data_IF_393411161131
#
_entry.id   IF_393411161131
#
_cell.length_a   1.000
_cell.length_b   1.000
_cell.length_c   1.000
_cell.angle_alpha   90.00
_cell.angle_beta   90.00
_cell.angle_gamma   90.00
#
_symmetry.space_group_name_H-M   'P 1'
#
loop_
_entity.id
_entity.type
_entity.pdbx_description
1 polymer ?
#
# COMPACT_ATOMS: atom_id res chain seq x y z
N UNK A 1 -16.13 -29.36 -7.64
CA UNK A 1 -16.45 -28.78 -6.71
C UNK A 1 -15.87 -29.14 -5.46
N UNK A 2 -15.57 -28.42 -4.66
CA UNK A 2 -14.76 -28.25 -3.35
C UNK A 2 -15.54 -28.35 -2.22
N UNK A 3 -15.98 -29.17 -1.08
CA UNK A 3 -16.90 -28.90 -0.49
C UNK A 3 -15.93 -28.65 1.35
N UNK A 4 -16.65 -27.96 1.58
CA UNK A 4 -16.58 -26.89 2.81
C UNK A 4 -17.38 -27.47 3.90
N UNK A 5 -16.86 -27.85 5.20
CA UNK A 5 -17.29 -28.14 6.23
C UNK A 5 -17.25 -27.54 7.41
N UNK A 6 -17.71 -26.66 8.09
CA UNK A 6 -17.51 -26.01 9.24
C UNK A 6 -17.95 -25.85 10.08
N UNK A 7 -17.69 -26.00 11.71
CA UNK A 7 -18.73 -26.29 12.71
C UNK A 7 -18.47 -24.43 13.18
N UNK A 8 -20.05 -23.80 13.52
CA UNK A 8 -20.45 -22.88 13.74
C UNK A 8 -20.91 -22.86 15.08
N UNK A 9 -20.59 -21.65 16.06
CA UNK A 9 -21.73 -21.64 17.19
C UNK A 9 -23.31 -21.06 17.09
N UNK A 10 -24.13 -21.90 17.48
CA UNK A 10 -25.58 -21.38 17.53
C UNK A 10 -25.90 -20.24 17.19
N UNK A 11 -25.17 -19.19 18.04
CA UNK A 11 -25.56 -17.60 17.53
C UNK A 11 -24.84 -17.14 16.15
N UNK A 12 -24.24 -17.61 15.61
CA UNK A 12 -23.63 -17.43 14.17
C UNK A 12 -24.33 -18.12 13.31
N UNK A 13 -24.45 -19.53 13.34
CA UNK A 13 -25.39 -20.03 12.61
C UNK A 13 -27.15 -19.65 11.84
N UNK A 14 -27.80 -18.70 13.31
CA UNK A 14 -29.13 -18.44 13.50
C UNK A 14 -28.53 -17.01 12.89
N UNK A 15 -27.62 -15.97 13.21
CA UNK A 15 -27.50 -14.81 12.62
C UNK A 15 -27.03 -15.01 10.84
N UNK A 16 -26.40 -15.86 10.35
CA UNK A 16 -26.31 -16.07 9.45
C UNK A 16 -27.61 -16.59 8.75
N UNK A 17 -28.31 -17.42 8.69
CA UNK A 17 -29.53 -17.47 8.87
C UNK A 17 -30.78 -16.54 8.66
N UNK A 18 -30.94 -15.63 9.52
CA UNK A 18 -31.86 -14.61 9.54
C UNK A 18 -31.23 -13.43 8.32
N UNK A 19 -30.18 -13.02 8.01
CA UNK A 19 -29.46 -12.18 6.97
C UNK A 19 -29.92 -13.13 5.86
N UNK A 20 -29.27 -13.91 5.69
CA UNK A 20 -29.77 -14.99 4.33
C UNK A 20 -31.67 -14.71 4.28
N UNK A 21 -32.27 -15.04 4.79
CA UNK A 21 -33.61 -14.81 4.52
C UNK A 21 -34.15 -13.46 4.27
N UNK A 22 -33.44 -12.04 4.72
CA UNK A 22 -33.70 -10.71 4.65
C UNK A 22 -33.11 -10.28 3.38
N UNK A 23 -32.27 -11.05 2.76
CA UNK A 23 -32.04 -11.26 1.53
C UNK A 23 -32.31 -12.11 0.78
N UNK A 24 -33.70 -12.66 0.61
CA UNK A 24 -34.23 -13.57 0.09
C UNK A 24 -33.21 -14.56 -0.52
N UNK A 25 -32.19 -15.06 0.11
CA UNK A 25 -31.63 -16.45 -0.75
C UNK A 25 -31.08 -17.76 0.67
N UNK A 26 -30.86 -18.39 -0.16
CA UNK A 26 -30.45 -19.69 0.74
C UNK A 26 -28.88 -19.16 1.47
N UNK A 27 -29.21 -19.74 2.84
CA UNK A 27 -28.01 -19.60 3.79
C UNK A 27 -26.50 -19.74 3.35
N UNK A 28 -26.49 -21.07 2.25
CA UNK A 28 -24.89 -21.95 1.64
C UNK A 28 -24.85 -20.45 0.28
N UNK A 29 -25.50 -19.80 -0.11
CA UNK A 29 -25.50 -18.59 -1.24
C UNK A 29 -24.96 -17.76 -0.39
N UNK A 30 -25.42 -17.10 0.87
CA UNK A 30 -25.05 -16.13 1.47
C UNK A 30 -23.62 -16.40 2.18
N UNK A 31 -23.53 -17.23 2.61
CA UNK A 31 -22.23 -17.64 2.97
C UNK A 31 -20.79 -17.64 1.74
N UNK A 32 -21.18 -18.26 0.58
CA UNK A 32 -20.51 -17.78 -0.68
C UNK A 32 -20.00 -16.53 -0.71
N UNK A 33 -21.45 -15.67 -1.09
CA UNK A 33 -21.22 -14.42 -1.33
C UNK A 33 -20.35 -14.03 -0.65
N UNK A 34 -20.73 -13.83 0.94
CA UNK A 34 -19.83 -12.94 1.97
C UNK A 34 -18.31 -13.33 1.91
N UNK A 35 -18.13 -14.83 1.58
CA UNK A 35 -16.90 -15.47 1.54
C UNK A 35 -16.24 -14.52 -0.21
N UNK A 36 -16.77 -14.27 -0.82
CA UNK A 36 -16.42 -13.77 -2.13
C UNK A 36 -16.06 -12.61 -2.24
N UNK A 37 -17.00 -11.96 -1.43
CA UNK A 37 -16.51 -10.25 -1.34
C UNK A 37 -15.59 -9.94 -0.13
N UNK A 38 -15.46 -10.62 1.01
CA UNK A 38 -14.38 -10.52 1.65
C UNK A 38 -12.97 -10.96 1.02
N UNK A 39 -13.19 -12.11 0.08
CA UNK A 39 -11.84 -12.20 -0.82
C UNK A 39 -11.28 -11.32 -2.11
N UNK A 40 -12.53 -10.82 -2.20
CA UNK A 40 -12.57 -9.99 -3.36
C UNK A 40 -11.96 -8.34 -2.55
N UNK A 41 -12.62 -8.35 -1.76
CA UNK A 41 -11.81 -6.38 -1.18
C UNK A 41 -10.34 -6.65 -1.10
N UNK A 42 -9.81 -7.79 -1.05
CA UNK A 42 -7.82 -7.32 -1.22
C UNK A 42 -7.67 -7.90 -2.49
N UNK A 43 -8.44 -7.52 -3.97
CA UNK A 43 -8.28 -7.49 -5.10
C UNK A 43 -9.12 -6.12 -5.45
N UNK A 44 -8.90 -4.99 -4.79
CA UNK A 44 -9.38 -3.91 -5.37
C UNK A 44 -8.09 -2.70 -5.58
N UNK A 45 -8.09 -3.02 -7.55
CA UNK A 45 -7.71 -2.39 -8.29
C UNK A 45 -9.01 -1.80 -8.67
N UNK A 46 -8.73 -0.70 -7.88
CA UNK A 46 -10.07 0.58 -8.02
C UNK A 46 -9.58 1.27 -9.69
N UNK A 47 -10.34 0.97 -10.55
CA UNK A 47 -10.28 1.73 -11.93
C UNK A 47 -11.13 3.13 -11.55
N UNK A 48 -9.78 3.73 -11.70
CA UNK A 48 -10.21 5.45 -11.72
C UNK A 48 -10.44 5.52 -13.22
N UNK A 49 -11.77 6.87 -13.91
CA UNK A 49 -11.64 7.51 -14.61
C UNK A 49 -10.63 8.24 -15.16
N UNK A 50 -10.82 8.17 -16.82
CA UNK A 50 -9.17 8.03 -17.42
C UNK A 50 -9.58 9.95 -17.41
N UNK A 51 -10.48 10.82 -17.02
CA UNK A 51 -10.51 12.02 -17.27
C UNK A 51 -9.65 12.63 -15.36
N UNK A 52 -9.89 11.24 -14.72
CA UNK A 52 -8.90 11.81 -13.33
C UNK A 52 -7.67 11.74 -13.20
N UNK A 53 -7.50 10.51 -13.88
CA UNK A 53 -6.24 10.03 -14.16
C UNK A 53 -5.60 11.07 -15.28
N UNK A 54 -6.26 11.68 -16.08
CA UNK A 54 -5.67 12.75 -17.12
C UNK A 54 -5.13 14.26 -16.60
N UNK A 55 -6.56 15.07 -15.20
CA UNK A 55 -6.12 15.97 -14.50
C UNK A 55 -4.85 15.32 -13.40
N UNK A 56 -5.01 14.14 -12.80
CA UNK A 56 -3.89 13.96 -12.32
C UNK A 56 -2.55 14.10 -12.49
N UNK A 57 -2.18 13.79 -13.79
CA UNK A 57 -1.41 13.90 -14.83
C UNK A 57 -0.86 15.65 -15.24
N UNK A 58 -1.82 16.21 -15.50
CA UNK A 58 -1.47 17.63 -15.68
C UNK A 58 -0.94 18.40 -14.56
N UNK A 59 -1.94 17.88 -13.57
CA UNK A 59 -1.35 18.33 -11.60
C UNK A 59 0.44 18.35 -11.98
N UNK A 60 0.55 17.13 -12.09
CA UNK A 60 1.68 16.38 -12.00
C UNK A 60 3.23 17.22 -12.48
N UNK A 61 2.26 17.47 -13.87
CA UNK A 61 3.48 17.73 -15.19
C UNK A 61 3.61 19.50 -14.15
N UNK A 62 2.72 20.35 -14.44
CA UNK A 62 2.70 21.91 -13.60
C UNK A 62 3.28 21.83 -12.19
N UNK A 63 3.45 20.64 -11.47
CA UNK A 63 4.16 20.39 -9.85
C UNK A 63 6.01 20.72 -10.68
N UNK A 64 6.07 19.63 -11.71
CA UNK A 64 7.35 19.42 -12.29
C UNK A 64 8.16 20.34 -13.13
N UNK A 65 7.24 21.25 -13.58
CA UNK A 65 7.70 22.34 -14.47
C UNK A 65 7.81 23.57 -12.93
N UNK A 66 7.02 23.53 -12.09
CA UNK A 66 7.33 24.75 -10.49
C UNK A 66 8.42 24.34 -10.31
N UNK A 67 8.72 22.62 -9.54
CA UNK A 67 10.06 22.62 -8.99
C UNK A 67 11.00 23.25 -9.86
N UNK A 68 11.02 22.87 -11.06
CA UNK A 68 12.49 23.59 -12.05
C UNK A 68 13.68 22.20 -12.16
N UNK A 69 14.52 22.76 -12.62
CA UNK A 69 15.31 21.81 -12.64
C UNK A 69 16.62 21.95 -12.49
N UNK A 70 17.62 21.06 -11.65
CA UNK A 70 18.72 21.24 -11.01
C UNK A 70 19.75 20.34 -11.41
N UNK A 71 21.37 20.55 -12.20
CA UNK A 71 22.48 19.18 -12.10
C UNK A 71 22.43 19.22 -10.82
N UNK A 72 23.23 17.48 -10.99
CA UNK A 72 23.72 17.10 -10.29
C UNK A 72 24.74 17.54 -9.43
N UNK A 73 25.68 18.77 -9.97
CA UNK A 73 26.41 19.87 -9.25
C UNK A 73 25.50 20.92 -8.46
N UNK A 74 24.47 21.31 -8.56
CA UNK A 74 24.02 22.33 -8.01
C UNK A 74 23.33 21.00 -6.81
N UNK A 75 22.75 20.20 -6.78
CA UNK A 75 21.99 19.44 -5.79
C UNK A 75 22.93 19.12 -4.92
N UNK A 76 24.42 18.46 -5.29
CA UNK A 76 25.18 17.94 -4.12
C UNK A 76 25.56 19.32 -3.43
N UNK A 77 25.58 20.35 -4.18
CA UNK A 77 26.07 22.20 -3.30
C UNK A 77 24.81 22.17 -2.45
N UNK A 78 23.66 22.03 -2.50
CA UNK A 78 22.47 22.32 -1.77
C UNK A 78 22.78 21.87 -0.60
N UNK A 79 22.48 20.16 -1.27
CA UNK A 79 23.20 18.85 -0.39
C UNK A 79 24.15 19.52 1.14
N UNK A 80 25.61 19.84 0.56
CA UNK A 80 26.40 20.18 1.50
C UNK A 80 25.99 21.83 2.62
N UNK A 81 25.22 22.29 2.13
CA UNK A 81 24.14 23.46 3.17
C UNK A 81 23.14 22.73 4.38
N UNK A 82 22.93 21.28 4.10
CA UNK A 82 21.86 21.13 5.19
C UNK A 82 22.68 21.14 6.29
N UNK A 83 22.10 21.18 7.27
CA UNK A 83 22.41 21.20 8.84
C UNK A 83 22.58 19.51 9.35
N UNK A 84 23.98 19.86 10.09
CA UNK A 84 24.42 18.41 10.73
C UNK A 84 23.65 18.40 12.22
N UNK A 85 22.79 17.19 12.34
CA UNK A 85 22.17 16.97 13.63
C UNK A 85 22.79 15.90 13.62
N UNK A 86 22.41 15.90 15.51
CA UNK A 86 22.59 14.48 16.20
C UNK A 86 21.98 13.71 15.44
N UNK A 87 22.54 12.08 15.03
CA UNK A 87 22.09 11.32 14.59
C UNK A 87 20.64 10.73 16.03
N UNK A 88 19.71 9.92 15.55
CA UNK A 88 18.55 9.44 16.20
C UNK A 88 19.47 8.12 16.90
N UNK A 89 18.96 7.72 18.56
CA UNK A 89 19.42 7.27 19.13
C UNK A 89 19.98 5.29 18.86
N UNK A 90 19.13 5.11 17.38
CA UNK A 90 19.19 4.04 16.62
C UNK A 90 20.11 4.07 15.55
N UNK A 91 20.64 4.86 15.56
CA UNK A 91 21.27 4.98 14.60
C UNK A 91 23.17 5.56 15.28
N UNK A 92 23.52 4.61 15.58
CA UNK A 92 24.90 4.37 16.26
C UNK A 92 25.90 4.69 15.23
N UNK A 93 27.08 5.03 15.09
CA UNK A 93 28.00 5.30 14.68
C UNK A 93 28.27 3.47 13.75
N UNK A 94 28.53 2.71 14.49
CA UNK A 94 28.65 1.54 13.90
C UNK A 94 27.57 0.94 12.67
N UNK A 95 26.76 1.10 12.95
CA UNK A 95 25.16 1.09 12.24
C UNK A 95 25.30 2.05 10.95
N UNK A 96 25.70 3.28 11.36
CA UNK A 96 26.00 4.25 10.47
C UNK A 96 27.50 3.67 9.31
N UNK A 97 28.14 3.73 9.56
CA UNK A 97 29.27 2.95 8.59
C UNK A 97 28.97 1.37 8.41
N UNK A 98 28.32 0.39 8.87
CA UNK A 98 28.21 -0.71 8.12
C UNK A 98 26.98 -0.42 6.92
N UNK A 99 26.38 0.48 6.88
CA UNK A 99 25.70 0.78 5.85
C UNK A 99 26.59 1.68 4.47
N UNK A 100 27.35 2.46 4.87
CA UNK A 100 28.14 3.04 4.30
C UNK A 100 28.93 2.23 3.33
N UNK A 101 29.43 0.96 3.96
CA UNK A 101 29.94 0.24 3.52
C UNK A 101 29.40 -0.75 1.91
N UNK A 102 28.09 -0.85 2.87
CA UNK A 102 27.35 -1.97 2.20
C UNK A 102 26.91 -0.61 0.45
N UNK A 103 26.58 0.55 0.74
CA UNK A 103 26.45 0.95 -0.33
C UNK A 103 27.42 1.45 -1.01
N UNK A 104 28.54 1.16 -0.55
CA UNK A 104 30.02 1.26 -1.63
C UNK A 104 30.23 0.09 -2.09
N UNK A 105 29.96 -0.95 -1.92
CA UNK A 105 30.08 -2.30 -2.35
C UNK A 105 29.27 -2.19 -3.20
N UNK A 106 27.81 -2.09 -3.18
CA UNK A 106 26.89 -2.40 -4.00
C UNK A 106 27.16 -1.27 -5.60
N UNK A 107 27.72 0.13 -5.57
CA UNK A 107 28.17 1.09 -6.47
C UNK A 107 29.24 0.58 -7.29
N UNK A 108 30.15 -0.17 -6.82
CA UNK A 108 31.37 -0.93 -7.43
C UNK A 108 30.88 -1.68 -8.68
N UNK A 109 29.39 -1.71 -8.33
CA UNK A 109 29.06 -3.73 -9.10
C UNK A 109 28.33 -2.93 -10.64
#
# INVERSE_FOLDING_TARGET
MSRLTVRLPDTLHQQIEMRAEEEGVSMNQYIVFALTRQVGQDYNVQHQPEHIVAEQRAHYRTLLDSLGRASFSEIQQVLNEREQVEPELGLTPEVVDKLRERIAAKSKK
#
